data_IF_268376275408
#
_entry.id   IF_268376275408
#
_cell.length_a   1.000
_cell.length_b   1.000
_cell.length_c   1.000
_cell.angle_alpha   90.00
_cell.angle_beta   90.00
_cell.angle_gamma   90.00
#
_symmetry.space_group_name_H-M   'P 1'
#
loop_
_entity.id
_entity.type
_entity.pdbx_description
1 polymer ?
#
# COMPACT_ATOMS: atom_id res chain seq x y z
N UNK A 1 54.84 25.06 17.21
CA UNK A 1 53.25 26.03 16.78
C UNK A 1 52.35 26.36 15.66
N UNK A 2 51.16 25.14 15.70
CA UNK A 2 50.51 25.04 14.73
C UNK A 2 49.52 26.60 14.70
N UNK A 3 49.40 27.26 13.88
CA UNK A 3 47.87 28.18 13.27
C UNK A 3 48.37 28.04 11.80
N UNK A 4 46.39 27.77 11.63
CA UNK A 4 45.28 28.21 10.42
C UNK A 4 45.43 28.09 9.80
N UNK A 5 45.19 27.23 8.62
CA UNK A 5 43.59 27.27 8.65
C UNK A 5 43.24 28.21 7.06
N UNK A 6 43.13 27.73 6.18
CA UNK A 6 42.61 28.25 4.89
C UNK A 6 42.30 27.63 3.75
N UNK A 7 41.47 26.92 3.70
CA UNK A 7 40.76 25.98 2.41
C UNK A 7 39.58 25.96 2.37
N UNK A 8 38.96 26.93 1.50
CA UNK A 8 37.95 27.09 0.33
C UNK A 8 36.59 26.93 0.70
N UNK A 9 36.19 27.88 0.47
CA UNK A 9 34.22 27.26 0.50
C UNK A 9 34.08 27.11 -1.06
N UNK A 10 33.38 25.91 -1.04
CA UNK A 10 32.90 25.62 -2.03
C UNK A 10 31.21 25.30 -1.91
N UNK A 11 30.33 26.33 -2.03
CA UNK A 11 29.06 26.26 -2.42
C UNK A 11 28.54 25.33 -3.57
N UNK A 12 28.48 24.87 -3.55
CA UNK A 12 27.73 24.10 -4.77
C UNK A 12 26.36 22.98 -4.01
N UNK A 13 25.33 23.97 -4.56
CA UNK A 13 23.86 24.24 -4.45
C UNK A 13 23.83 22.91 -5.60
N UNK A 14 23.54 22.18 -5.42
CA UNK A 14 23.20 20.60 -6.49
C UNK A 14 22.24 19.84 -5.80
N UNK A 15 21.05 20.51 -5.79
CA UNK A 15 19.62 19.25 -5.55
C UNK A 15 20.03 17.82 -5.96
N UNK A 16 20.59 16.84 -4.89
CA UNK A 16 20.06 15.12 -4.51
C UNK A 16 18.92 15.17 -3.59
N UNK A 17 17.70 15.04 -4.48
CA UNK A 17 16.71 14.93 -4.02
C UNK A 17 17.27 12.82 -4.27
N UNK A 18 17.21 12.33 -2.73
CA UNK A 18 17.21 10.86 -2.99
C UNK A 18 16.19 10.43 -4.09
N UNK A 19 15.92 9.69 -4.85
CA UNK A 19 14.95 9.11 -5.73
C UNK A 19 14.30 8.27 -4.72
N UNK A 20 12.89 8.87 -4.86
CA UNK A 20 11.83 7.80 -4.04
C UNK A 20 11.73 6.43 -4.79
N UNK A 21 12.38 5.28 -4.17
CA UNK A 21 11.87 3.82 -4.36
C UNK A 21 11.83 3.35 -3.03
N UNK A 22 10.51 3.29 -2.08
CA UNK A 22 10.39 2.91 -0.92
C UNK A 22 10.12 1.00 -2.06
N UNK A 23 11.41 0.42 -1.58
CA UNK A 23 10.81 -1.17 -1.19
C UNK A 23 10.17 -1.80 -0.57
N UNK A 24 9.04 -2.17 -0.91
CA UNK A 24 7.67 -2.29 -0.19
C UNK A 24 8.29 -3.50 -0.25
N UNK A 25 9.34 -4.10 1.13
CA UNK A 25 9.28 -5.31 1.79
C UNK A 25 9.28 -5.59 3.49
N UNK A 26 7.79 -6.14 3.54
CA UNK A 26 7.90 -6.32 4.89
C UNK A 26 7.25 -5.64 6.48
N UNK A 27 6.20 -6.24 6.81
CA UNK A 27 5.40 -6.16 8.03
C UNK A 27 5.27 -5.52 8.73
N UNK A 28 3.99 -4.59 9.38
CA UNK A 28 3.70 -4.63 10.69
C UNK A 28 4.31 -3.80 11.83
N UNK A 29 2.83 -2.82 12.86
CA UNK A 29 3.56 -2.64 13.77
C UNK A 29 4.39 -1.13 13.74
N UNK A 30 3.58 -0.14 14.07
CA UNK A 30 4.18 0.96 14.62
C UNK A 30 5.23 2.04 14.26
N UNK A 31 4.60 3.06 14.05
CA UNK A 31 4.91 4.33 14.72
C UNK A 31 4.92 5.72 13.84
N UNK A 32 3.75 6.81 14.17
CA UNK A 32 3.29 7.79 13.81
C UNK A 32 4.55 8.60 12.93
N UNK A 33 4.49 8.95 11.73
CA UNK A 33 4.74 10.27 10.99
C UNK A 33 4.41 10.51 9.60
N UNK A 34 3.78 11.15 9.55
CA UNK A 34 2.63 11.57 8.21
C UNK A 34 3.55 11.45 6.57
N UNK A 35 3.67 10.31 6.34
CA UNK A 35 4.08 9.92 4.28
C UNK A 35 2.66 9.30 4.42
N UNK A 36 1.69 10.22 3.78
CA UNK A 36 0.60 9.45 3.03
C UNK A 36 1.08 8.71 2.10
N UNK A 37 1.55 7.29 2.15
CA UNK A 37 2.01 6.80 1.14
C UNK A 37 0.56 5.99 0.54
N UNK A 38 -0.18 5.77 -0.17
CA UNK A 38 -1.01 5.10 -0.57
C UNK A 38 -0.69 3.49 -0.69
N UNK A 39 -0.83 2.74 -0.02
CA UNK A 39 -1.05 1.31 -0.18
C UNK A 39 -2.09 0.44 -0.92
N UNK A 40 -0.97 -0.24 -1.72
CA UNK A 40 -2.09 -1.56 -2.32
C UNK A 40 -2.18 -2.77 -1.95
N UNK A 41 -3.23 -3.47 -1.81
CA UNK A 41 -3.19 -4.91 -1.10
C UNK A 41 -3.75 -5.27 -2.13
N UNK A 42 -3.45 -7.08 -2.54
CA UNK A 42 -3.50 -8.14 -3.15
C UNK A 42 -3.66 -9.29 -2.69
N UNK A 43 -5.12 -9.92 -2.94
CA UNK A 43 -5.89 -11.00 -1.97
C UNK A 43 -6.37 -11.72 -3.30
N UNK A 44 -5.11 -13.30 -2.86
CA UNK A 44 -5.85 -14.06 -3.54
C UNK A 44 -7.15 -15.33 -2.67
N UNK A 45 -8.16 -15.00 -3.35
CA UNK A 45 -9.09 -15.53 -2.76
C UNK A 45 -9.42 -16.92 -3.89
N UNK A 46 -9.48 -17.96 -3.25
CA UNK A 46 -10.08 -19.23 -4.19
C UNK A 46 -11.51 -19.31 -4.16
N UNK A 47 -12.17 -19.71 -5.32
CA UNK A 47 -13.59 -19.86 -5.16
C UNK A 47 -14.42 -20.46 -4.77
N UNK A 48 -13.91 -21.66 -4.18
CA UNK A 48 -14.61 -22.13 -2.93
C UNK A 48 -15.09 -21.24 -2.36
N UNK A 49 -14.68 -20.12 -1.56
CA UNK A 49 -14.75 -19.30 -0.73
C UNK A 49 -15.16 -17.96 -1.73
N UNK A 50 -14.92 -17.58 -2.84
CA UNK A 50 -15.78 -15.83 -3.62
C UNK A 50 -16.93 -16.05 -3.71
N UNK A 51 -17.69 -17.32 -3.43
CA UNK A 51 -18.78 -17.56 -3.58
C UNK A 51 -19.72 -16.94 -1.97
N UNK A 52 -19.03 -17.38 -0.78
CA UNK A 52 -19.16 -16.87 0.22
C UNK A 52 -18.76 -15.17 0.66
N UNK A 53 -17.74 -14.95 0.09
CA UNK A 53 -17.18 -13.27 -0.11
C UNK A 53 -18.09 -12.52 -0.98
N UNK A 54 -18.18 -13.00 -2.18
CA UNK A 54 -19.39 -12.24 -3.06
C UNK A 54 -20.92 -12.67 -2.31
N UNK A 55 -21.59 -12.58 -1.35
CA UNK A 55 -22.72 -12.93 -1.04
C UNK A 55 -23.88 -12.31 -2.44
N UNK A 56 -25.02 -12.93 -2.50
CA UNK A 56 -25.81 -12.85 -3.46
C UNK A 56 -26.22 -11.45 -4.10
N UNK A 57 -26.06 -10.27 -3.46
CA UNK A 57 -25.94 -9.36 -3.84
C UNK A 57 -25.08 -8.39 -4.10
N UNK A 58 -23.47 -8.90 -4.28
CA UNK A 58 -22.23 -8.41 -4.15
C UNK A 58 -22.05 -7.39 -2.83
N UNK A 59 -22.94 -7.11 -2.32
CA UNK A 59 -22.96 -6.24 -0.95
C UNK A 59 -22.03 -6.16 0.45
N UNK A 60 -21.29 -7.20 0.23
CA UNK A 60 -19.99 -7.37 1.23
C UNK A 60 -18.96 -6.27 0.62
N UNK A 61 -18.57 -6.34 -0.72
CA UNK A 61 -17.45 -5.39 -1.07
C UNK A 61 -17.56 -3.57 -0.84
N UNK A 62 -19.40 -3.50 -0.86
CA UNK A 62 -19.55 -2.43 -1.10
C UNK A 62 -19.58 -1.82 0.70
N UNK A 63 -20.08 -3.05 1.73
CA UNK A 63 -19.57 -2.47 3.05
C UNK A 63 -17.99 -2.44 3.39
N UNK A 64 -17.26 -3.57 2.82
CA UNK A 64 -15.67 -2.85 3.01
C UNK A 64 -15.43 -1.56 2.16
N UNK A 65 -15.86 -1.25 0.99
CA UNK A 65 -15.35 0.33 0.82
C UNK A 65 -16.20 0.66 1.82
N UNK A 66 -17.09 0.98 2.16
CA UNK A 66 -18.20 1.82 2.82
C UNK A 66 -17.03 2.47 4.50
N UNK A 67 -16.70 0.49 5.31
CA UNK A 67 -16.36 0.84 6.76
C UNK A 67 -14.89 1.61 6.46
N UNK A 68 -14.18 1.17 5.56
CA UNK A 68 -12.83 0.97 5.33
C UNK A 68 -12.27 2.44 4.73
N UNK A 69 -13.50 3.07 3.75
CA UNK A 69 -12.97 4.08 2.81
C UNK A 69 -12.39 3.96 1.93
N UNK A 70 -11.40 2.69 1.65
CA UNK A 70 -10.57 1.93 1.09
C UNK A 70 -11.54 1.63 -0.56
N UNK A 71 -10.49 1.61 -1.68
CA UNK A 71 -10.82 1.68 -2.88
C UNK A 71 -10.85 0.35 -3.43
N UNK A 72 -11.64 -0.95 -3.56
CA UNK A 72 -11.55 -2.32 -3.64
C UNK A 72 -12.04 -2.43 -5.03
N UNK A 73 -11.19 -3.38 -5.58
CA UNK A 73 -11.32 -4.18 -7.13
C UNK A 73 -11.31 -5.53 -7.14
N UNK A 74 -12.00 -6.05 -7.23
CA UNK A 74 -12.14 -7.27 -7.86
C UNK A 74 -11.97 -8.14 -9.09
N UNK A 75 -10.73 -8.66 -9.46
CA UNK A 75 -10.44 -9.21 -10.61
C UNK A 75 -11.29 -10.68 -11.19
N UNK A 76 -12.22 -11.02 -11.94
CA UNK A 76 -12.65 -12.56 -12.33
C UNK A 76 -11.59 -13.43 -12.42
N UNK A 77 -11.95 -14.12 -11.42
CA UNK A 77 -11.06 -15.69 -12.12
C UNK A 77 -10.35 -15.64 -13.53
N UNK A 78 -8.87 -16.09 -13.54
CA UNK A 78 -8.67 -16.13 -14.45
C UNK A 78 -8.70 -17.27 -15.39
N UNK A 79 -9.58 -17.99 -16.65
CA UNK A 79 -10.15 -19.40 -17.18
C UNK A 79 -8.91 -20.05 -16.72
N UNK A 80 -8.86 -21.17 -16.26
CA UNK A 80 -8.41 -22.53 -15.89
C UNK A 80 -7.62 -22.37 -14.61
N UNK A 81 -7.93 -21.48 -13.58
CA UNK A 81 -7.83 -20.53 -12.46
C UNK A 81 -8.81 -20.93 -11.07
N UNK A 82 -9.22 -21.51 -10.60
CA UNK A 82 -10.19 -21.41 -9.46
C UNK A 82 -10.25 -20.57 -8.61
N UNK A 83 -9.17 -19.41 -9.00
CA UNK A 83 -8.51 -18.50 -7.74
C UNK A 83 -8.97 -16.98 -8.44
N UNK A 84 -9.94 -15.94 -7.52
CA UNK A 84 -10.34 -14.21 -7.92
C UNK A 84 -9.55 -13.40 -7.12
N UNK A 85 -8.74 -12.53 -7.84
CA UNK A 85 -8.09 -11.30 -6.84
C UNK A 85 -8.86 -10.27 -6.62
N UNK A 86 -9.04 -9.85 -5.74
CA UNK A 86 -8.70 -8.92 -4.94
C UNK A 86 -7.98 -8.11 -4.06
N UNK A 87 -8.16 -6.75 -5.13
CA UNK A 87 -7.01 -5.58 -4.64
C UNK A 87 -7.32 -4.13 -4.18
N UNK A 88 -7.17 -3.87 -2.79
CA UNK A 88 -7.46 -2.95 -2.03
C UNK A 88 -6.39 -1.59 -2.28
N UNK A 89 -6.93 -0.38 -2.43
CA UNK A 89 -5.81 0.55 -2.31
C UNK A 89 -6.81 1.25 -1.33
N UNK A 90 -5.45 2.03 -0.95
CA UNK A 90 -6.15 3.31 0.03
C UNK A 90 -5.13 3.77 0.83
N UNK A 91 -5.20 4.37 1.86
CA UNK A 91 -4.05 4.52 2.72
C UNK A 91 -3.86 3.60 3.89
N UNK A 92 -2.78 3.22 4.28
CA UNK A 92 -2.33 2.14 5.07
C UNK A 92 -3.37 1.39 6.73
N UNK A 93 -4.14 2.96 7.20
CA UNK A 93 -5.22 3.27 7.93
C UNK A 93 -6.34 2.46 7.45
N UNK A 94 -6.61 2.43 6.29
CA UNK A 94 -7.97 2.13 5.68
C UNK A 94 -7.66 0.28 5.04
N UNK A 95 -6.61 0.27 4.43
CA UNK A 95 -6.29 -0.85 4.31
C UNK A 95 -6.16 -1.88 5.14
N UNK A 96 -5.74 -1.22 6.63
CA UNK A 96 -5.67 -2.38 7.71
C UNK A 96 -6.98 -2.72 8.18
N UNK A 97 -7.95 -1.31 8.36
CA UNK A 97 -9.41 -1.55 8.73
C UNK A 97 -9.80 -2.84 7.52
N UNK A 98 -9.75 -2.72 6.28
CA UNK A 98 -10.61 -3.46 5.21
C UNK A 98 -10.22 -5.01 5.14
N UNK A 99 -8.69 -4.90 5.94
CA UNK A 99 -8.33 -6.86 6.33
C UNK A 99 -8.61 -6.80 7.82
N UNK A 100 -9.10 -6.23 8.79
CA UNK A 100 -9.57 -6.16 10.10
C UNK A 100 -11.07 -7.43 9.88
#
# INVERSE_FOLDING_TARGET
MRKATGTDLRFIVGNQVPKCAPKMLKSYSESRSAVVTNTTIEIVVPNAVTGSIYSENGSNFDRLRQVSGAKVVVHEPRLGTNLSIVVIFGTPDKTQVAQS
#
